data_IF_748147373215
#
_entry.id   IF_748147373215
#
_cell.length_a   1.000
_cell.length_b   1.000
_cell.length_c   1.000
_cell.angle_alpha   90.00
_cell.angle_beta   90.00
_cell.angle_gamma   90.00
#
_symmetry.space_group_name_H-M   'P 1'
#
loop_
_entity.id
_entity.type
_entity.pdbx_description
1 polymer ?
#
# COMPACT_ATOMS: atom_id res chain seq x y z
N UNK A 1 -9.75 3.02 -16.49
CA UNK A 1 -8.63 3.66 -16.02
C UNK A 1 -8.01 3.94 -16.54
N UNK A 2 -6.87 5.04 -17.02
CA UNK A 2 -5.86 5.29 -17.72
C UNK A 2 -4.45 5.64 -16.60
N UNK A 3 -3.71 5.36 -17.31
CA UNK A 3 -2.30 5.88 -16.95
C UNK A 3 -2.30 6.97 -16.81
N UNK A 4 -1.32 8.36 -15.71
CA UNK A 4 -1.37 9.20 -15.75
C UNK A 4 -0.04 9.63 -15.66
N UNK A 5 0.73 10.91 -15.82
CA UNK A 5 1.57 10.70 -15.65
C UNK A 5 1.53 11.61 -14.22
N UNK A 6 2.53 11.26 -12.91
CA UNK A 6 2.45 12.39 -11.69
C UNK A 6 4.14 12.52 -11.59
N UNK A 7 3.83 13.83 -10.77
CA UNK A 7 5.20 14.70 -10.49
C UNK A 7 6.06 13.51 -9.81
N UNK A 8 6.98 13.91 -9.35
CA UNK A 8 8.38 13.10 -8.52
C UNK A 8 7.58 13.09 -6.76
N UNK A 9 6.88 14.23 -6.68
CA UNK A 9 6.46 14.68 -5.17
C UNK A 9 4.85 13.88 -4.64
N UNK A 10 4.40 12.99 -5.28
CA UNK A 10 3.43 12.26 -5.48
C UNK A 10 3.96 10.89 -5.27
N UNK A 11 5.34 10.59 -4.93
CA UNK A 11 6.05 9.26 -4.94
C UNK A 11 5.25 8.65 -3.74
N UNK A 12 5.87 9.26 -2.84
CA UNK A 12 4.83 8.68 -1.15
C UNK A 12 4.23 9.70 -0.86
N UNK A 13 3.25 9.18 -0.40
CA UNK A 13 2.55 10.83 0.37
C UNK A 13 2.50 10.20 2.03
N UNK A 14 2.35 10.78 2.78
CA UNK A 14 1.96 10.52 4.51
C UNK A 14 0.49 11.97 4.24
N UNK A 15 0.08 11.31 5.10
CA UNK A 15 -1.32 11.77 5.95
C UNK A 15 -0.98 11.88 7.31
N UNK A 16 -1.91 12.44 8.08
CA UNK A 16 -2.50 12.20 9.75
C UNK A 16 -2.60 10.90 10.63
N UNK A 17 -2.45 9.77 9.73
CA UNK A 17 -2.60 8.57 10.40
C UNK A 17 -1.21 7.80 9.93
N UNK A 18 -0.17 8.25 9.58
CA UNK A 18 0.64 8.05 9.72
C UNK A 18 1.46 7.13 10.88
N UNK A 19 1.29 7.36 11.62
CA UNK A 19 2.44 6.94 13.06
C UNK A 19 0.71 5.88 12.91
N UNK A 20 -0.09 5.67 13.23
CA UNK A 20 -0.83 4.91 13.58
C UNK A 20 -0.59 3.53 12.64
N UNK A 21 -0.43 3.93 11.22
CA UNK A 21 -0.09 2.67 10.47
C UNK A 21 0.95 2.45 10.20
N UNK A 22 2.28 2.70 11.20
CA UNK A 22 3.48 2.01 10.41
C UNK A 22 3.70 1.37 11.96
N UNK A 23 2.67 2.13 13.31
CA UNK A 23 3.06 1.38 14.27
C UNK A 23 2.04 0.33 14.61
N UNK A 24 1.12 -0.06 13.80
CA UNK A 24 0.20 -1.20 13.50
C UNK A 24 0.72 -2.18 13.01
N UNK A 25 1.42 -1.50 11.46
CA UNK A 25 2.40 -2.27 10.55
C UNK A 25 3.82 -3.49 11.15
N UNK A 26 4.46 -2.68 11.98
CA UNK A 26 5.40 -3.32 12.65
C UNK A 26 4.95 -4.28 13.84
N UNK A 27 3.63 -4.31 14.10
CA UNK A 27 2.87 -5.81 14.83
C UNK A 27 2.52 -7.16 14.10
N UNK A 28 1.82 -6.39 13.02
CA UNK A 28 2.07 -7.18 11.93
C UNK A 28 3.18 -8.29 11.28
N UNK A 29 4.26 -7.22 10.90
CA UNK A 29 5.33 -7.72 10.44
C UNK A 29 6.20 -8.59 11.34
N UNK A 30 6.19 -8.45 12.90
CA UNK A 30 6.74 -9.35 13.78
C UNK A 30 6.53 -10.31 13.65
N UNK A 31 5.12 -10.81 13.17
CA UNK A 31 4.51 -11.82 13.49
C UNK A 31 4.46 -12.79 12.43
N UNK A 32 4.89 -11.84 10.99
CA UNK A 32 4.33 -12.60 9.77
C UNK A 32 5.61 -12.43 8.53
N UNK A 33 6.92 -11.78 8.71
CA UNK A 33 7.81 -11.28 7.83
C UNK A 33 8.29 -12.12 6.94
N UNK A 34 7.88 -13.20 6.87
CA UNK A 34 8.36 -14.07 6.16
C UNK A 34 7.24 -14.19 5.01
N UNK A 35 6.09 -14.01 5.42
CA UNK A 35 4.60 -14.10 4.35
C UNK A 35 4.47 -12.76 3.54
N UNK A 36 5.09 -11.59 4.25
CA UNK A 36 4.68 -10.57 3.45
C UNK A 36 5.60 -9.67 3.23
N UNK A 37 6.87 -10.39 3.23
CA UNK A 37 8.29 -9.46 3.22
C UNK A 37 8.99 -10.38 2.02
N UNK A 38 9.52 -10.40 0.49
CA UNK A 38 10.47 -11.28 0.37
C UNK A 38 11.26 -10.65 -1.21
N UNK A 39 12.26 -11.13 -1.06
CA UNK A 39 13.04 -10.85 -1.93
C UNK A 39 13.98 -11.76 -2.96
N UNK A 40 14.15 -11.70 -4.09
CA UNK A 40 14.65 -12.53 -4.82
C UNK A 40 16.66 -11.89 -5.23
N UNK A 41 17.62 -12.55 -5.20
CA UNK A 41 18.67 -12.00 -5.81
C UNK A 41 18.41 -10.98 -6.89
N UNK A 42 18.39 -10.93 -7.96
CA UNK A 42 18.44 -10.49 -8.93
C UNK A 42 17.49 -8.93 -8.68
N UNK A 43 16.57 -8.99 -7.51
CA UNK A 43 15.90 -7.28 -6.31
C UNK A 43 16.61 -6.42 -6.07
N UNK A 44 17.94 -7.27 -5.42
CA UNK A 44 18.78 -6.65 -4.53
C UNK A 44 19.22 -5.45 -4.91
N UNK A 45 19.39 -5.53 -6.22
CA UNK A 45 20.13 -3.80 -6.47
C UNK A 45 18.73 -2.80 -6.60
N UNK A 46 18.02 -3.18 -7.02
CA UNK A 46 16.56 -2.60 -7.11
C UNK A 46 16.09 -1.98 -5.54
N UNK A 47 16.62 -2.96 -4.73
CA UNK A 47 16.03 -3.09 -3.15
C UNK A 47 17.24 -1.78 -2.77
N UNK A 48 18.38 -1.74 -3.09
CA UNK A 48 19.25 -0.68 -2.20
C UNK A 48 19.63 0.17 -2.91
N UNK A 49 18.95 0.48 -4.20
CA UNK A 49 19.17 2.06 -4.99
C UNK A 49 17.29 2.49 -4.27
N UNK A 50 15.94 1.20 -4.00
CA UNK A 50 15.27 2.25 -3.49
C UNK A 50 15.62 2.50 -2.25
N UNK A 51 16.09 2.29 -1.08
CA UNK A 51 16.77 2.21 0.10
C UNK A 51 17.35 3.74 0.07
N UNK A 52 18.51 3.45 -0.66
CA UNK A 52 19.19 4.43 -0.86
C UNK A 52 18.30 6.10 -0.95
N UNK A 53 17.85 5.70 -2.19
CA UNK A 53 16.83 7.08 -2.62
C UNK A 53 16.01 7.38 -1.43
N UNK A 54 15.18 6.67 -1.08
CA UNK A 54 13.65 7.09 0.11
C UNK A 54 14.62 7.84 0.95
N UNK A 55 15.33 6.89 1.76
CA UNK A 55 16.26 7.62 3.16
C UNK A 55 17.41 8.47 2.94
N UNK A 56 17.73 8.77 1.76
CA UNK A 56 18.92 9.63 1.71
C UNK A 56 18.56 10.96 0.87
N UNK A 57 17.79 11.03 -0.04
CA UNK A 57 17.19 12.07 -0.84
C UNK A 57 15.95 12.38 -0.87
N UNK A 58 15.22 11.40 -1.06
CA UNK A 58 13.43 11.91 -1.67
C UNK A 58 12.80 12.38 0.28
N UNK A 59 12.60 11.31 0.95
CA UNK A 59 11.97 11.54 2.41
C UNK A 59 12.30 12.99 3.08
N UNK A 60 14.15 13.31 3.34
CA UNK A 60 14.59 14.10 4.15
C UNK A 60 13.80 15.17 3.08
N UNK A 61 14.17 15.48 2.32
CA UNK A 61 14.04 17.30 1.08
C UNK A 61 12.53 16.79 0.93
N UNK A 62 11.52 16.00 0.65
CA UNK A 62 10.08 16.23 0.54
C UNK A 62 9.27 16.33 2.05
N UNK A 63 10.17 15.84 3.08
CA UNK A 63 9.72 16.19 4.78
C UNK A 63 10.51 16.58 5.51
N UNK A 64 10.73 17.45 5.82
CA UNK A 64 12.11 18.08 6.54
C UNK A 64 11.76 18.30 7.75
N UNK A 65 10.44 18.27 7.96
CA UNK A 65 9.83 17.90 9.71
C UNK A 65 9.50 16.79 10.20
N UNK A 66 9.61 15.68 8.85
CA UNK A 66 9.18 14.54 9.45
C UNK A 66 10.68 13.77 9.45
N UNK A 67 11.63 13.96 8.87
CA UNK A 67 12.62 13.53 8.16
C UNK A 67 13.69 14.23 8.58
N UNK A 68 15.11 13.60 8.74
CA UNK A 68 16.33 14.70 8.48
C UNK A 68 17.55 13.69 7.84
N UNK A 69 18.47 13.92 7.78
CA UNK A 69 20.05 13.22 8.17
C UNK A 69 20.53 14.12 9.23
N UNK A 70 21.76 13.02 9.52
CA UNK A 70 22.78 14.04 10.45
C UNK A 70 24.19 14.38 9.38
N UNK A 71 24.61 15.04 10.54
CA UNK A 71 25.29 16.21 9.49
C UNK A 71 26.56 15.58 8.46
N UNK A 72 26.67 14.08 8.77
CA UNK A 72 28.00 13.24 8.16
C UNK A 72 27.29 12.57 7.05
N UNK A 73 25.43 12.92 7.12
CA UNK A 73 24.45 12.15 6.20
C UNK A 73 24.80 10.34 6.05
N UNK A 74 25.04 9.81 7.12
CA UNK A 74 25.26 8.84 7.31
C UNK A 74 23.86 7.87 7.92
N UNK A 75 23.33 8.90 8.99
CA UNK A 75 22.12 8.27 9.48
C UNK A 75 21.04 8.99 9.19
N UNK A 76 19.62 8.21 8.72
CA UNK A 76 18.51 8.86 8.46
C UNK A 76 17.71 8.86 10.03
N UNK A 77 17.22 9.90 9.93
CA UNK A 77 16.34 10.29 11.31
C UNK A 77 14.81 10.48 11.23
N UNK A 78 13.92 9.52 11.68
CA UNK A 78 12.16 9.72 11.50
C UNK A 78 11.69 10.18 12.82
N UNK A 79 11.66 11.53 13.08
CA UNK A 79 11.01 12.11 13.96
C UNK A 79 9.57 12.06 14.44
N UNK A 80 8.94 11.31 14.04
CA UNK A 80 7.85 10.60 14.13
C UNK A 80 7.43 9.67 14.80
N UNK A 81 8.15 8.32 14.29
CA UNK A 81 8.66 7.31 15.10
C UNK A 81 10.17 7.11 15.93
N UNK A 82 11.25 8.39 16.24
CA UNK A 82 11.93 8.12 17.14
C UNK A 82 12.86 7.11 16.48
N UNK A 83 12.91 6.58 15.42
CA UNK A 83 13.82 5.35 14.92
C UNK A 83 15.20 6.34 13.95
N UNK A 84 15.92 5.74 14.06
CA UNK A 84 17.46 6.11 12.80
C UNK A 84 17.34 4.83 12.24
N UNK A 85 18.13 5.01 11.20
CA UNK A 85 18.22 4.13 10.35
C UNK A 85 19.68 4.74 9.36
N UNK A 86 20.68 3.57 9.00
CA UNK A 86 21.93 3.92 8.02
C UNK A 86 20.94 4.05 6.74
N UNK A 87 21.92 5.20 6.17
CA UNK A 87 21.31 5.60 5.09
C UNK A 87 22.18 4.67 3.82
N UNK A 88 23.16 3.68 4.32
CA UNK A 88 23.63 2.41 3.42
C UNK A 88 22.75 1.42 3.96
N UNK A 89 22.18 0.69 2.70
CA UNK A 89 21.81 -0.23 3.01
C UNK A 89 22.06 -1.25 3.54
N UNK A 90 21.31 -2.20 4.20
CA UNK A 90 21.87 -3.41 5.21
C UNK A 90 22.22 -4.61 4.11
N UNK A 91 22.77 -5.68 4.74
CA UNK A 91 23.05 -6.80 3.84
C UNK A 91 22.22 -7.64 3.58
N UNK A 92 21.25 -7.95 4.74
CA UNK A 92 20.61 -8.68 4.54
C UNK A 92 18.79 -8.29 3.72
N UNK A 93 18.52 -8.54 2.79
CA UNK A 93 17.64 -7.80 2.23
C UNK A 93 16.30 -8.01 3.32
N UNK A 94 15.72 -8.81 3.83
CA UNK A 94 14.67 -8.64 4.51
C UNK A 94 14.67 -7.41 6.19
N UNK A 95 15.62 -7.55 6.25
CA UNK A 95 16.16 -6.10 7.52
C UNK A 95 15.97 -4.77 6.92
N UNK A 96 16.11 -4.72 5.32
CA UNK A 96 15.84 -3.32 4.08
C UNK A 96 15.04 -3.70 4.37
N UNK A 97 13.83 -4.88 3.95
CA UNK A 97 12.23 -4.52 3.58
C UNK A 97 11.65 -4.22 4.57
N UNK A 98 11.70 -4.88 5.82
CA UNK A 98 11.33 -4.40 6.74
C UNK A 98 10.94 -3.12 7.68
N UNK A 99 12.49 -2.64 7.63
CA UNK A 99 12.79 -1.49 8.05
C UNK A 99 12.12 -0.16 6.94
N UNK A 100 12.51 -0.35 6.18
CA UNK A 100 11.42 0.75 4.85
C UNK A 100 9.88 0.32 4.92
N UNK A 101 9.72 -1.08 5.29
CA UNK A 101 7.66 -1.13 5.63
C UNK A 101 7.43 -0.69 7.13
N UNK A 102 8.45 0.10 7.68
CA UNK A 102 7.86 0.27 9.07
C UNK A 102 8.40 1.84 8.79
N UNK A 103 9.18 2.72 7.69
CA UNK A 103 9.41 4.18 7.92
C UNK A 103 8.38 4.68 6.60
N UNK A 104 8.10 3.56 5.10
CA UNK A 104 6.92 4.23 4.53
C UNK A 104 5.62 3.13 4.74
N UNK A 105 4.20 3.66 4.90
CA UNK A 105 3.07 3.27 4.70
C UNK A 105 2.78 3.04 3.81
N UNK A 106 3.03 2.40 2.55
CA UNK A 106 2.91 2.01 1.15
C UNK A 106 3.21 0.77 1.36
N UNK A 107 2.53 -0.49 0.41
CA UNK A 107 2.99 -1.66 -0.10
C UNK A 107 4.22 -1.08 -1.44
N UNK A 108 4.96 -2.26 -1.53
CA UNK A 108 5.58 -1.79 -2.34
C UNK A 108 6.55 -2.94 -2.72
N UNK A 109 6.13 -2.77 -4.16
CA UNK A 109 6.93 -4.06 -5.32
C UNK A 109 7.80 -3.24 -5.80
N UNK A 110 8.60 -4.34 -6.29
CA UNK A 110 10.05 -4.03 -7.06
C UNK A 110 10.16 -4.57 -8.36
N UNK A 111 9.44 -4.68 -9.58
CA UNK A 111 9.77 -5.09 -10.81
C UNK A 111 11.11 -5.13 -11.75
N UNK A 112 11.74 -6.14 -12.25
CA UNK A 112 12.46 -5.82 -12.93
C UNK A 112 11.84 -6.76 -14.52
N UNK A 113 12.36 -5.52 -15.70
CA UNK A 113 12.64 -5.81 -16.87
C UNK A 113 12.96 -7.75 -17.14
N UNK A 114 11.97 -7.90 -18.21
CA UNK A 114 12.39 -9.63 -18.42
C UNK A 114 12.10 -10.03 -19.86
N UNK A 115 12.57 -10.62 -20.93
CA UNK A 115 12.23 -10.63 -22.17
C UNK A 115 10.61 -10.95 -22.18
N UNK A 116 10.29 -11.81 -21.47
CA UNK A 116 8.57 -11.95 -20.85
C UNK A 116 7.78 -11.31 -20.71
N UNK A 117 8.24 -9.50 -19.88
CA UNK A 117 7.36 -8.58 -19.51
C UNK A 117 8.26 -8.12 -18.05
N UNK A 118 7.26 -7.65 -17.12
CA UNK A 118 8.07 -7.38 -16.30
C UNK A 118 8.00 -8.91 -14.64
N UNK A 119 8.73 -8.82 -14.04
CA UNK A 119 8.73 -9.22 -12.99
C UNK A 119 8.84 -8.99 -11.42
N UNK A 120 8.12 -9.52 -10.59
CA UNK A 120 7.91 -9.07 -9.36
C UNK A 120 9.43 -9.45 -8.46
N UNK A 121 10.35 -8.79 -8.32
CA UNK A 121 11.37 -9.43 -7.76
C UNK A 121 11.93 -9.33 -6.14
N UNK A 122 10.91 -8.03 -5.81
CA UNK A 122 10.88 -7.86 -4.12
C UNK A 122 9.68 -7.72 -3.80
N UNK A 123 8.97 -7.64 -2.88
CA UNK A 123 7.56 -7.11 -2.32
C UNK A 123 7.56 -7.41 -0.85
N UNK A 124 6.29 -6.13 -0.74
CA UNK A 124 6.53 -6.12 0.82
C UNK A 124 4.84 -5.37 0.58
N UNK A 125 3.48 -6.69 1.05
CA UNK A 125 2.30 -6.09 1.37
C UNK A 125 1.67 -7.17 2.12
N UNK A 126 0.96 -6.50 2.92
CA UNK A 126 0.66 -7.33 4.77
C UNK A 126 -0.72 -7.42 4.82
N UNK A 127 -1.54 -7.44 3.69
CA UNK A 127 -2.72 -7.59 3.59
C UNK A 127 -3.77 -7.90 2.59
N UNK A 128 -4.26 -9.14 2.12
CA UNK A 128 -4.69 -10.05 1.39
C UNK A 128 -6.59 -10.14 1.70
N UNK A 129 -7.57 -9.25 1.59
CA UNK A 129 -9.15 -9.29 1.82
C UNK A 129 -9.91 -9.94 0.52
N UNK A 130 -8.98 -10.53 -0.58
CA UNK A 130 -9.63 -10.90 -1.81
C UNK A 130 -10.63 -12.34 -1.86
N UNK A 131 -11.17 -12.82 -2.58
CA UNK A 131 -11.68 -14.19 -2.18
C UNK A 131 -11.47 -14.87 -3.57
N UNK A 132 -10.38 -15.83 -3.76
CA UNK A 132 -10.52 -16.90 -4.53
C UNK A 132 -10.88 -18.22 -5.10
N UNK A 133 -10.98 -18.62 -5.89
CA UNK A 133 -11.39 -20.00 -6.57
C UNK A 133 -11.25 -21.15 -5.12
N UNK A 134 -12.52 -21.75 -4.55
CA UNK A 134 -12.48 -22.30 -3.58
C UNK A 134 -12.63 -22.19 -2.06
N UNK A 135 -12.69 -20.93 -2.03
CA UNK A 135 -12.92 -20.07 -0.68
C UNK A 135 -14.21 -20.37 -0.31
N UNK A 136 -14.76 -20.65 1.03
CA UNK A 136 -16.21 -21.12 1.29
C UNK A 136 -17.02 -19.65 2.05
N UNK A 137 -17.65 -19.16 1.72
CA UNK A 137 -18.18 -17.89 1.88
C UNK A 137 -19.43 -17.88 2.44
N UNK A 138 -19.83 -16.95 3.22
CA UNK A 138 -21.08 -16.88 4.05
C UNK A 138 -21.72 -15.71 2.95
N UNK A 139 -22.81 -15.57 2.90
CA UNK A 139 -23.30 -14.36 2.12
C UNK A 139 -23.86 -13.75 2.46
N UNK A 140 -24.19 -12.42 2.38
CA UNK A 140 -24.41 -11.25 2.96
C UNK A 140 -24.52 -11.12 4.73
N UNK A 141 -23.61 -11.23 4.98
CA UNK A 141 -23.34 -11.31 6.23
C UNK A 141 -23.21 -9.96 6.89
N UNK A 142 -24.02 -9.73 8.28
CA UNK A 142 -24.63 -8.75 8.85
C UNK A 142 -23.45 -7.68 9.20
N UNK A 143 -22.91 -6.78 8.32
CA UNK A 143 -21.65 -6.64 8.30
C UNK A 143 -21.92 -4.92 9.75
N UNK A 144 -21.15 -4.53 10.61
CA UNK A 144 -20.63 -3.59 11.50
C UNK A 144 -20.45 -2.55 10.83
N UNK A 145 -21.11 -1.98 10.45
CA UNK A 145 -20.94 -0.51 9.43
C UNK A 145 -19.55 0.24 10.51
N UNK A 146 -19.99 0.66 11.66
CA UNK A 146 -19.00 1.34 12.21
C UNK A 146 -17.35 0.97 12.05
N UNK A 147 -17.19 -0.21 11.40
CA UNK A 147 -15.98 -0.95 10.89
C UNK A 147 -15.82 -0.50 9.58
N UNK A 148 -16.78 -0.86 8.36
CA UNK A 148 -17.12 -0.94 7.29
C UNK A 148 -16.06 0.99 6.34
N UNK A 149 -15.35 0.27 5.56
CA UNK A 149 -14.55 0.92 5.32
C UNK A 149 -14.61 1.09 3.77
N UNK A 150 -14.53 2.32 2.70
CA UNK A 150 -14.39 2.20 1.23
C UNK A 150 -12.59 2.10 1.38
N UNK A 151 -12.32 1.16 0.94
CA UNK A 151 -10.83 1.02 0.41
C UNK A 151 -10.25 1.33 -0.96
N UNK A 152 -9.39 2.29 -1.31
CA UNK A 152 -8.94 2.93 -2.26
C UNK A 152 -7.34 2.48 -2.21
N UNK A 153 -7.00 2.67 -3.53
CA UNK A 153 -5.14 2.56 -3.55
C UNK A 153 -4.81 3.25 -4.33
N UNK A 154 -3.88 4.27 -4.02
CA UNK A 154 -3.30 5.56 -5.01
C UNK A 154 -2.11 4.66 -5.27
N UNK A 155 -1.96 3.99 -7.06
CA UNK A 155 -1.16 3.49 -7.30
C UNK A 155 -0.10 4.18 -8.35
N UNK A 156 1.38 4.52 -8.06
CA UNK A 156 2.49 5.06 -8.76
C UNK A 156 3.32 3.93 -9.23
N UNK A 157 3.74 4.32 -10.36
CA UNK A 157 5.06 3.43 -10.43
C UNK A 157 5.88 4.29 -11.44
N UNK A 158 7.00 3.65 -10.43
CA UNK A 158 8.28 4.93 -10.91
C UNK A 158 9.60 4.32 -11.21
N UNK A 159 10.25 4.40 -12.23
CA UNK A 159 11.36 4.03 -12.80
C UNK A 159 12.56 4.24 -12.63
N UNK A 160 13.09 3.32 -11.57
CA UNK A 160 14.70 3.63 -11.15
C UNK A 160 15.67 4.25 -11.90
N UNK A 161 16.29 5.28 -11.62
CA UNK A 161 17.18 5.47 -12.58
C UNK A 161 18.58 4.77 -12.78
N UNK A 162 19.16 4.12 -11.64
CA UNK A 162 20.29 3.15 -11.57
C UNK A 162 20.05 2.21 -12.40
N UNK A 163 19.21 1.56 -11.64
CA UNK A 163 18.67 -0.48 -11.79
C UNK A 163 17.43 -0.37 -13.01
N UNK A 164 17.51 0.83 -13.51
CA UNK A 164 15.91 0.66 -14.17
C UNK A 164 14.74 -0.13 -13.90
N UNK A 165 14.69 -0.73 -12.93
CA UNK A 165 13.44 -1.51 -12.04
C UNK A 165 12.47 -0.41 -12.08
N UNK A 166 11.30 -0.69 -11.66
CA UNK A 166 9.75 0.14 -11.79
C UNK A 166 9.57 -0.39 -10.19
N UNK A 167 10.02 0.72 -9.81
CA UNK A 167 9.14 0.99 -7.95
C UNK A 167 7.53 1.28 -8.22
N UNK A 168 7.24 0.18 -7.79
CA UNK A 168 5.20 0.43 -7.83
C UNK A 168 5.11 0.42 -6.52
N UNK A 169 4.10 1.50 -6.07
CA UNK A 169 4.00 1.87 -4.69
C UNK A 169 2.45 1.81 -4.55
N UNK A 170 1.99 1.01 -3.43
CA UNK A 170 0.28 1.78 -3.61
C UNK A 170 0.32 1.92 -1.68
N UNK A 171 -0.30 3.69 -1.90
CA UNK A 171 -0.67 4.04 -0.66
C UNK A 171 -2.78 3.40 -1.01
N UNK A 172 -2.40 3.05 0.60
CA UNK A 172 -3.70 2.52 0.59
C UNK A 172 -4.71 3.92 1.68
N UNK A 173 -5.84 4.14 1.40
CA UNK A 173 -6.65 4.94 1.41
C UNK A 173 -7.94 4.40 2.58
N UNK A 174 -8.27 4.20 3.44
CA UNK A 174 -9.46 3.53 4.13
C UNK A 174 -10.53 4.77 4.63
N UNK A 175 -11.52 5.32 3.83
CA UNK A 175 -13.34 6.15 4.30
C UNK A 175 -14.17 5.43 4.99
N UNK A 176 -14.47 5.85 6.01
CA UNK A 176 -15.63 4.67 6.81
C UNK A 176 -16.64 5.04 5.91
N UNK A 177 -17.72 4.00 5.76
CA UNK A 177 -19.14 4.36 5.12
C UNK A 177 -19.82 5.12 5.48
N UNK A 178 -20.03 5.48 6.63
CA UNK A 178 -20.41 6.70 7.50
C UNK A 178 -20.25 8.36 6.82
N UNK A 179 -18.35 7.97 6.98
CA UNK A 179 -18.82 9.55 6.66
C UNK A 179 -18.66 9.93 5.11
N UNK A 180 -18.84 9.02 4.27
CA UNK A 180 -19.44 8.85 2.20
C UNK A 180 -21.26 9.54 2.64
N UNK A 181 -21.13 8.72 3.33
CA UNK A 181 -23.23 8.54 3.62
C UNK A 181 -23.50 10.00 3.84
N UNK A 182 -22.27 10.69 4.58
CA UNK A 182 -22.61 12.33 5.37
C UNK A 182 -22.17 12.90 4.91
N UNK A 183 -21.34 13.29 3.88
CA UNK A 183 -20.97 13.51 2.43
C UNK A 183 -22.59 13.89 1.27
N UNK A 184 -23.03 13.02 1.06
CA UNK A 184 -24.05 12.76 0.42
C UNK A 184 -24.08 12.13 -0.67
N UNK A 185 -22.67 11.32 -0.91
CA UNK A 185 -22.44 10.38 -1.98
C UNK A 185 -22.57 8.62 -1.67
N UNK A 186 -23.86 8.48 -0.41
CA UNK A 186 -24.51 7.60 -0.44
C UNK A 186 -24.80 6.40 -1.52
N UNK A 187 -25.61 7.74 -2.15
CA UNK A 187 -26.52 6.28 -3.22
C UNK A 187 -26.03 6.27 -4.71
N UNK A 188 -24.71 7.12 -4.71
CA UNK A 188 -23.51 6.90 -5.80
C UNK A 188 -22.35 5.51 -5.79
N UNK A 189 -22.05 5.45 -4.27
CA UNK A 189 -21.40 4.49 -4.44
C UNK A 189 -21.99 2.70 -3.75
N UNK A 190 -23.50 3.22 -3.79
CA UNK A 190 -24.58 1.88 -3.41
C UNK A 190 -24.35 1.64 -4.98
N UNK A 191 -24.64 2.19 -5.99
CA UNK A 191 -25.09 2.44 -7.27
C UNK A 191 -23.60 1.57 -8.10
N UNK A 192 -22.48 1.99 -7.44
CA UNK A 192 -21.41 1.73 -7.90
C UNK A 192 -20.91 0.37 -7.70
N UNK A 193 -20.98 0.01 -6.05
CA UNK A 193 -20.76 -1.41 -5.62
C UNK A 193 -21.92 -2.29 -6.38
N UNK A 194 -23.53 -1.90 -6.57
CA UNK A 194 -24.37 -2.82 -7.43
C UNK A 194 -24.11 -3.25 -8.88
N UNK A 195 -22.99 -2.26 -9.45
CA UNK A 195 -22.22 -2.05 -10.37
C UNK A 195 -21.45 -3.08 -10.99
N UNK A 196 -20.39 -3.85 -9.67
CA UNK A 196 -19.63 -4.31 -9.74
C UNK A 196 -20.55 -5.80 -10.14
N UNK A 197 -21.76 -6.61 -10.08
CA UNK A 197 -22.52 -7.61 -10.20
C UNK A 197 -22.88 -7.63 -11.36
N UNK A 198 -23.64 -6.61 -12.18
CA UNK A 198 -24.53 -6.11 -13.02
C UNK A 198 -23.43 -5.22 -14.08
N UNK A 199 -22.32 -5.13 -13.74
CA UNK A 199 -21.19 -4.22 -15.40
C UNK A 199 -20.74 -5.52 -16.14
N UNK A 200 -20.11 -5.09 -16.73
CA UNK A 200 -19.04 -5.48 -17.56
C UNK A 200 -18.02 -6.44 -17.18
N UNK A 201 -17.95 -6.65 -15.94
CA UNK A 201 -17.17 -7.57 -15.42
C UNK A 201 -17.90 -8.46 -14.07
N UNK A 202 -18.68 -9.23 -13.68
CA UNK A 202 -19.50 -9.71 -13.20
C UNK A 202 -18.82 -10.25 -12.04
N UNK A 203 -17.73 -10.79 -12.30
CA UNK A 203 -16.84 -11.95 -11.26
C UNK A 203 -15.91 -10.73 -10.93
N UNK A 204 -16.25 -9.45 -10.36
CA UNK A 204 -15.45 -8.53 -9.53
C UNK A 204 -16.60 -8.41 -8.50
N UNK A 205 -17.62 -8.84 -8.24
CA UNK A 205 -18.58 -9.17 -7.30
C UNK A 205 -18.26 -9.87 -6.47
N UNK A 206 -17.88 -11.51 -7.37
CA UNK A 206 -17.33 -12.13 -5.87
C UNK A 206 -15.75 -12.00 -5.57
N UNK A 207 -14.96 -11.38 -6.97
CA UNK A 207 -13.77 -10.98 -6.32
C UNK A 207 -13.46 -10.42 -5.56
N UNK A 208 -13.90 -9.17 -4.94
CA UNK A 208 -13.57 -8.17 -4.42
C UNK A 208 -14.64 -8.49 -2.84
N UNK A 209 -15.20 -9.91 -2.82
CA UNK A 209 -16.36 -10.37 -1.61
C UNK A 209 -17.61 -9.82 -1.52
N UNK A 210 -17.69 -8.93 -2.22
CA UNK A 210 -19.24 -8.12 -2.50
C UNK A 210 -20.32 -8.74 -1.88
N UNK A 211 -20.06 -10.56 -2.32
CA UNK A 211 -21.64 -11.56 -1.87
C UNK A 211 -21.58 -11.72 -0.27
N UNK A 212 -20.63 -11.20 0.55
CA UNK A 212 -20.72 -10.73 1.98
C UNK A 212 -21.62 -9.66 2.33
N UNK A 213 -20.47 -8.34 1.97
CA UNK A 213 -20.77 -7.13 3.17
C UNK A 213 -21.60 -6.59 2.17
N UNK A 214 -21.98 -6.43 0.13
CA UNK A 214 -22.47 -5.30 -0.72
C UNK A 214 -23.64 -5.51 -0.21
N UNK A 215 -24.99 -6.49 0.39
CA UNK A 215 -26.04 -6.26 0.78
C UNK A 215 -26.02 -4.86 1.53
N UNK A 216 -25.67 -5.79 2.82
CA UNK A 216 -26.05 -4.94 4.32
C UNK A 216 -25.09 -3.08 3.58
N UNK A 217 -24.29 -3.05 3.47
CA UNK A 217 -23.77 -1.95 2.73
C UNK A 217 -24.72 -1.20 1.94
N UNK A 218 -25.12 -1.47 1.10
CA UNK A 218 -26.01 -0.66 0.22
C UNK A 218 -26.97 -0.09 0.87
N UNK A 219 -27.95 -1.12 1.60
CA UNK A 219 -29.08 -0.66 2.55
C UNK A 219 -28.62 0.18 3.52
N UNK A 220 -27.36 0.36 4.32
CA UNK A 220 -27.09 1.58 4.56
C UNK A 220 -27.06 2.88 4.11
N UNK A 221 -25.79 2.86 3.05
CA UNK A 221 -25.87 3.43 2.15
C UNK A 221 -26.97 4.62 1.85
N UNK A 222 -28.10 3.82 1.54
CA UNK A 222 -29.23 4.45 1.18
C UNK A 222 -30.46 5.10 2.29
N UNK A 223 -30.19 4.43 3.16
CA UNK A 223 -30.99 4.61 4.50
C UNK A 223 -31.38 6.34 4.73
#
# INVERSE_FOLDING_TARGET
>A
MAIQASSPEDLIIFDKAYLDRVTNRRKILKENTTKVAGALPEGIPALHETWTYLLSEYLPMRYPTMFSLSEDRATFQNHITNISLPTTPPEDPHTALQALGETVEDDMFLLVETPEGHRAVALFSPNDLHIYDGDKVEECENVDISKACLRQELQTLTRLPETGAILFSFKTYLTPIEQIKKEGFGPELADAIEGLKHGNAPDMWVYKGAVRWGKSVCEYLRS
#
